data_IF_627667355356
#
_entry.id   IF_627667355356
#
_cell.length_a   1.000
_cell.length_b   1.000
_cell.length_c   1.000
_cell.angle_alpha   90.00
_cell.angle_beta   90.00
_cell.angle_gamma   90.00
#
_symmetry.space_group_name_H-M   'P 1'
#
loop_
_entity.id
_entity.type
_entity.pdbx_description
1 polymer ?
#
# COMPACT_ATOMS: atom_id res chain seq x y z
N UNK A 1 -33.50 20.00 -23.39
CA UNK A 1 -32.65 18.95 -22.70
C UNK A 1 -32.80 17.70 -23.10
N UNK A 2 -31.72 16.63 -23.23
CA UNK A 2 -31.28 15.51 -24.26
C UNK A 2 -32.46 14.23 -22.80
N UNK A 3 -33.08 13.16 -23.62
CA UNK A 3 -33.00 12.41 -22.63
C UNK A 3 -32.49 11.16 -23.26
N UNK A 4 -31.79 9.96 -22.61
CA UNK A 4 -31.04 9.04 -22.79
C UNK A 4 -31.03 7.97 -21.99
N UNK A 5 -30.27 6.86 -21.60
CA UNK A 5 -30.13 5.65 -21.43
C UNK A 5 -28.04 5.83 -21.48
N UNK A 6 -28.34 5.23 -19.74
CA UNK A 6 -26.29 5.21 -20.09
C UNK A 6 -26.75 3.26 -20.05
N UNK A 7 -25.26 2.93 -21.15
CA UNK A 7 -25.20 1.55 -21.26
C UNK A 7 -24.17 1.40 -21.70
N UNK A 8 -23.22 0.73 -20.90
CA UNK A 8 -21.63 0.41 -21.07
C UNK A 8 -20.88 1.68 -20.78
N UNK A 9 -20.94 2.81 -20.21
CA UNK A 9 -20.42 3.70 -20.26
C UNK A 9 -20.77 5.04 -21.11
N UNK A 10 -21.82 4.79 -22.22
CA UNK A 10 -22.19 5.65 -23.44
C UNK A 10 -23.49 6.00 -23.39
N UNK A 11 -23.72 7.28 -23.33
CA UNK A 11 -25.07 7.44 -23.59
C UNK A 11 -25.55 7.80 -24.74
N UNK A 12 -27.25 6.82 -24.64
CA UNK A 12 -27.72 6.55 -25.69
C UNK A 12 -28.89 7.70 -25.61
N UNK A 13 -28.58 8.56 -26.75
CA UNK A 13 -30.16 9.87 -26.53
C UNK A 13 -31.24 9.03 -26.91
N UNK A 14 -32.49 9.53 -26.66
CA UNK A 14 -33.96 8.82 -27.61
C UNK A 14 -34.85 10.14 -27.90
N UNK A 15 -34.98 9.66 -29.26
CA UNK A 15 -35.77 10.69 -29.99
C UNK A 15 -36.81 10.82 -29.25
N UNK A 16 -37.86 10.34 -28.28
CA UNK A 16 -39.46 10.68 -28.26
C UNK A 16 -39.12 10.67 -26.68
N UNK A 17 -38.04 11.39 -25.98
CA UNK A 17 -37.70 11.90 -24.85
C UNK A 17 -37.97 11.28 -23.75
N UNK A 18 -37.65 9.83 -24.15
CA UNK A 18 -37.77 8.83 -22.64
C UNK A 18 -36.27 8.88 -22.72
N UNK A 19 -36.14 8.17 -20.92
CA UNK A 19 -35.16 7.90 -20.51
C UNK A 19 -34.59 9.35 -19.38
N UNK A 20 -33.22 9.12 -18.57
CA UNK A 20 -33.04 10.12 -17.82
C UNK A 20 -32.33 11.58 -18.58
N UNK A 21 -32.46 13.21 -18.12
CA UNK A 21 -31.62 13.71 -18.27
C UNK A 21 -30.21 14.13 -18.57
N UNK A 22 -30.00 14.22 -19.63
CA UNK A 22 -28.21 14.06 -19.89
C UNK A 22 -27.84 15.58 -19.29
N UNK A 23 -26.97 15.31 -18.59
CA UNK A 23 -26.26 16.98 -18.33
C UNK A 23 -24.98 17.15 -18.41
N UNK A 24 -24.35 17.73 -19.50
CA UNK A 24 -23.13 17.87 -19.84
C UNK A 24 -21.54 19.06 -19.29
N UNK A 25 -21.33 18.41 -18.63
CA UNK A 25 -20.32 19.09 -18.03
C UNK A 25 -19.42 19.48 -18.55
N UNK A 26 -18.91 21.22 -18.15
CA UNK A 26 -17.37 21.67 -18.66
C UNK A 26 -16.11 20.58 -18.13
N UNK A 27 -15.15 20.77 -18.97
CA UNK A 27 -13.74 20.30 -18.86
C UNK A 27 -13.60 21.08 -17.79
N UNK A 28 -12.42 20.50 -16.76
CA UNK A 28 -11.97 21.23 -15.63
C UNK A 28 -10.68 21.47 -16.24
N UNK A 29 -9.71 22.66 -16.02
CA UNK A 29 -8.46 22.69 -16.29
C UNK A 29 -7.51 21.43 -16.47
N UNK A 30 -6.86 21.26 -17.21
CA UNK A 30 -5.97 20.13 -17.54
C UNK A 30 -4.59 20.46 -17.12
N UNK A 31 -3.83 20.11 -16.31
CA UNK A 31 -2.20 20.52 -15.81
C UNK A 31 -1.25 19.35 -17.10
N UNK A 32 -0.34 20.00 -17.41
CA UNK A 32 0.92 19.62 -18.42
C UNK A 32 0.94 18.08 -17.81
N UNK A 33 1.08 17.18 -18.74
CA UNK A 33 1.14 15.76 -18.19
C UNK A 33 -0.10 15.10 -18.48
N UNK A 34 -1.37 15.51 -18.06
CA UNK A 34 -2.35 15.43 -17.98
C UNK A 34 -3.45 15.09 -19.25
N UNK A 35 -3.96 13.85 -19.91
CA UNK A 35 -5.20 14.44 -20.22
C UNK A 35 -6.98 13.67 -19.48
N UNK A 36 -7.63 14.74 -20.13
CA UNK A 36 -9.17 14.60 -19.90
C UNK A 36 -9.64 13.37 -20.15
N UNK A 37 -10.38 12.51 -19.66
CA UNK A 37 -10.82 10.75 -20.10
C UNK A 37 -12.33 11.50 -19.43
N UNK A 38 -13.24 11.62 -20.52
CA UNK A 38 -14.61 11.65 -20.39
C UNK A 38 -15.54 10.60 -20.22
N UNK A 39 -16.55 10.66 -19.28
CA UNK A 39 -17.31 9.50 -19.02
C UNK A 39 -18.65 10.00 -18.49
N UNK A 40 -19.34 8.71 -17.92
CA UNK A 40 -20.85 9.45 -17.57
C UNK A 40 -21.24 8.50 -16.43
N UNK A 41 -21.73 9.58 -15.28
CA UNK A 41 -22.39 8.63 -14.59
C UNK A 41 -23.91 8.52 -14.30
N UNK A 42 -24.60 7.75 -13.99
CA UNK A 42 -25.93 7.82 -14.15
C UNK A 42 -26.60 7.50 -12.32
N UNK A 43 -26.32 8.59 -11.67
CA UNK A 43 -26.47 8.19 -10.14
C UNK A 43 -27.98 9.25 -10.32
N UNK A 44 -29.17 8.62 -9.59
CA UNK A 44 -30.45 9.16 -9.29
C UNK A 44 -31.05 9.95 -10.71
N UNK A 45 -31.79 10.57 -10.34
CA UNK A 45 -32.14 11.53 -11.20
C UNK A 45 -32.10 12.06 -13.01
N UNK A 46 -31.01 11.79 -12.95
CA UNK A 46 -30.19 12.17 -14.45
C UNK A 46 -28.93 11.99 -14.64
N UNK A 47 -28.25 11.61 -16.01
CA UNK A 47 -26.95 10.98 -16.42
C UNK A 47 -26.13 12.28 -16.62
N UNK A 48 -25.13 12.20 -16.01
CA UNK A 48 -24.33 13.42 -16.45
C UNK A 48 -22.59 12.80 -16.62
N UNK A 49 -22.34 13.99 -17.34
CA UNK A 49 -20.94 13.90 -17.82
C UNK A 49 -19.89 14.15 -16.85
N UNK A 50 -19.20 13.51 -16.59
CA UNK A 50 -17.67 13.03 -15.38
C UNK A 50 -16.58 13.25 -16.91
N UNK A 51 -15.77 13.98 -15.87
CA UNK A 51 -14.13 14.02 -16.61
C UNK A 51 -13.47 13.67 -15.36
N UNK A 52 -12.58 12.43 -15.75
CA UNK A 52 -11.40 11.93 -15.02
C UNK A 52 -9.73 12.47 -15.65
N UNK A 53 -9.00 13.24 -14.75
CA UNK A 53 -7.88 13.67 -15.18
C UNK A 53 -6.56 12.20 -15.19
N UNK A 54 -6.39 11.78 -16.61
CA UNK A 54 -5.17 10.39 -16.70
C UNK A 54 -4.35 11.22 -16.89
N UNK A 55 -3.13 10.25 -16.50
CA UNK A 55 -1.80 10.70 -16.79
C UNK A 55 -1.62 10.29 -18.67
N UNK A 56 -0.63 11.19 -19.59
CA UNK A 56 -0.15 10.91 -20.23
C UNK A 56 0.77 9.65 -20.67
N UNK A 57 0.83 8.35 -21.53
CA UNK A 57 1.73 7.58 -21.58
C UNK A 57 2.81 8.03 -22.08
N UNK A 58 3.92 7.29 -21.27
CA UNK A 58 5.17 8.19 -21.41
C UNK A 58 5.86 9.35 -21.16
N UNK A 59 4.89 9.86 -20.38
CA UNK A 59 5.53 11.27 -19.27
C UNK A 59 7.06 11.07 -18.65
N UNK A 60 6.67 12.28 -17.95
CA UNK A 60 7.87 12.45 -16.50
C UNK A 60 7.23 11.45 -15.62
N UNK A 61 6.10 12.14 -15.13
CA UNK A 61 5.31 11.14 -14.28
C UNK A 61 5.19 9.83 -14.03
N UNK A 62 5.15 9.19 -15.38
CA UNK A 62 5.27 7.59 -15.43
C UNK A 62 6.54 7.13 -15.27
N UNK A 63 7.42 7.63 -15.67
CA UNK A 63 8.71 7.53 -15.70
C UNK A 63 9.53 7.75 -14.32
N UNK A 64 9.18 8.68 -13.74
CA UNK A 64 9.21 9.14 -12.11
C UNK A 64 8.60 8.25 -11.22
N UNK A 65 7.24 7.71 -11.86
CA UNK A 65 6.48 6.33 -10.76
C UNK A 65 7.59 5.02 -10.99
N UNK A 66 7.87 4.83 -12.28
CA UNK A 66 8.90 3.66 -12.75
C UNK A 66 10.27 3.65 -11.70
N UNK A 67 10.70 4.87 -11.69
CA UNK A 67 11.82 5.24 -10.99
C UNK A 67 11.68 5.14 -9.31
N UNK A 68 10.60 5.22 -8.75
CA UNK A 68 10.25 5.66 -8.00
C UNK A 68 9.94 4.23 -6.97
N UNK A 69 9.43 3.01 -8.18
CA UNK A 69 8.84 1.90 -8.08
C UNK A 69 10.43 1.16 -7.67
N UNK A 70 11.50 1.27 -8.43
CA UNK A 70 12.54 0.56 -8.41
C UNK A 70 13.61 1.05 -7.07
N UNK A 71 13.14 2.52 -6.84
CA UNK A 71 13.97 2.78 -5.82
C UNK A 71 13.18 2.44 -4.55
N UNK A 72 12.18 1.90 -4.27
CA UNK A 72 11.27 1.37 -3.45
C UNK A 72 11.90 0.21 -3.03
N UNK A 73 11.69 -0.90 -4.31
CA UNK A 73 12.82 -2.51 -4.11
C UNK A 73 13.84 -2.01 -3.29
N UNK A 74 14.61 -1.35 -3.22
CA UNK A 74 15.56 -0.64 -2.49
C UNK A 74 15.97 -0.10 -0.97
N UNK A 75 14.61 0.70 -0.46
CA UNK A 75 13.85 1.09 0.65
C UNK A 75 14.24 0.07 1.31
N UNK A 76 14.82 -0.23 3.05
CA UNK A 76 14.39 -0.48 4.31
C UNK A 76 12.96 -0.42 4.00
N UNK A 77 12.60 -1.78 5.24
CA UNK A 77 11.41 -1.95 5.59
C UNK A 77 10.69 -0.56 5.87
N UNK A 78 11.03 -0.39 7.08
CA UNK A 78 10.07 1.22 7.42
C UNK A 78 9.95 1.97 6.68
N UNK A 79 10.87 2.36 5.58
CA UNK A 79 10.82 3.41 4.51
C UNK A 79 9.79 2.86 3.91
N UNK A 80 9.65 1.55 3.14
CA UNK A 80 9.20 1.10 2.33
C UNK A 80 7.80 0.89 2.83
N UNK A 81 7.47 1.01 4.02
CA UNK A 81 5.88 1.03 5.03
C UNK A 81 5.05 2.11 4.52
N UNK A 82 6.14 3.35 5.16
CA UNK A 82 5.80 4.32 4.70
C UNK A 82 5.38 5.20 3.61
N UNK A 83 5.85 4.43 2.44
CA UNK A 83 5.54 4.50 1.06
C UNK A 83 4.82 3.13 0.24
N UNK A 84 4.11 2.09 0.74
CA UNK A 84 3.75 0.74 0.89
C UNK A 84 2.30 0.90 -0.15
N UNK A 85 2.20 2.27 -0.78
CA UNK A 85 1.58 2.68 -1.59
C UNK A 85 1.62 2.54 -3.01
N UNK A 86 3.24 2.62 -2.83
CA UNK A 86 4.00 2.25 -4.46
C UNK A 86 4.23 0.90 -4.66
N UNK A 87 4.09 -0.20 -3.36
CA UNK A 87 4.49 -1.73 -3.58
C UNK A 87 3.24 -2.03 -4.86
N UNK A 88 3.65 -3.30 -5.18
CA UNK A 88 2.60 -4.06 -6.81
C UNK A 88 1.68 -4.37 -5.44
N UNK A 89 0.48 -4.51 -6.00
CA UNK A 89 -0.57 -5.39 -5.69
C UNK A 89 -0.13 -6.94 -5.76
N UNK A 90 -0.94 -7.84 -4.98
CA UNK A 90 -0.55 -9.31 -4.89
C UNK A 90 -1.08 -9.52 -5.79
N UNK A 91 -1.20 -10.64 -6.61
CA UNK A 91 -1.79 -11.14 -7.90
C UNK A 91 -1.42 -13.12 -7.98
N UNK A 92 -2.31 -13.73 -8.12
CA UNK A 92 -1.54 -15.00 -8.24
C UNK A 92 -0.81 -14.88 -10.05
N UNK A 93 0.14 -16.14 -9.84
CA UNK A 93 0.64 -15.95 -11.00
C UNK A 93 1.86 -15.30 -10.98
N UNK A 94 2.19 -14.27 -9.90
CA UNK A 94 3.34 -13.35 -9.67
C UNK A 94 4.47 -14.25 -9.44
N UNK A 95 5.94 -14.01 -10.36
CA UNK A 95 6.81 -14.63 -9.31
C UNK A 95 7.50 -13.93 -7.93
N UNK A 96 7.61 -14.34 -7.36
CA UNK A 96 8.57 -13.84 -6.16
C UNK A 96 9.71 -14.28 -5.64
N UNK A 97 10.33 -13.23 -5.25
CA UNK A 97 11.91 -13.66 -4.97
C UNK A 97 12.13 -13.08 -3.12
N UNK A 98 12.87 -14.71 -3.10
CA UNK A 98 12.78 -14.66 -1.39
C UNK A 98 14.42 -13.85 -1.18
N UNK A 99 14.66 -14.13 0.17
CA UNK A 99 15.92 -13.58 0.60
C UNK A 99 17.19 -14.14 0.44
N UNK A 100 17.15 -15.62 -0.22
CA UNK A 100 17.89 -16.39 -0.92
C UNK A 100 18.16 -16.65 -2.49
N UNK A 101 17.38 -15.66 -2.82
CA UNK A 101 17.35 -15.81 -4.27
C UNK A 101 18.32 -15.71 -5.40
N UNK A 102 19.16 -16.74 -6.18
CA UNK A 102 20.17 -17.43 -6.80
C UNK A 102 19.60 -15.87 -8.49
N UNK A 103 19.11 -15.19 -8.38
CA UNK A 103 18.50 -13.90 -8.96
C UNK A 103 19.45 -12.56 -8.74
N UNK A 104 19.65 -12.62 -7.54
CA UNK A 104 20.06 -11.63 -7.41
C UNK A 104 19.16 -10.13 -7.60
N UNK A 105 17.81 -10.68 -7.38
CA UNK A 105 16.96 -9.76 -6.85
C UNK A 105 16.55 -9.20 -5.34
N UNK A 106 15.89 -7.78 -5.37
CA UNK A 106 15.50 -7.74 -4.11
C UNK A 106 14.35 -8.50 -3.64
N UNK A 107 13.94 -8.56 -2.03
CA UNK A 107 12.81 -9.33 -1.83
C UNK A 107 11.96 -8.99 -2.40
N UNK A 108 10.79 -9.81 -2.78
CA UNK A 108 9.55 -9.05 -3.04
C UNK A 108 8.48 -8.52 -1.74
N UNK A 109 8.41 -7.42 -2.05
CA UNK A 109 7.02 -6.74 -1.53
C UNK A 109 5.64 -6.72 -1.77
N UNK A 110 4.60 -6.89 -1.46
CA UNK A 110 3.24 -6.83 -2.08
C UNK A 110 2.45 -6.19 -1.00
N UNK A 111 1.34 -5.28 -1.87
CA UNK A 111 0.64 -5.15 -1.53
C UNK A 111 -0.63 -5.58 -1.10
N UNK A 112 -1.63 -5.78 -0.09
CA UNK A 112 -2.55 -6.82 0.04
C UNK A 112 -3.99 -6.23 1.14
N UNK A 113 -4.73 -6.25 0.72
CA UNK A 113 -5.81 -5.52 1.41
C UNK A 113 -5.45 -4.03 1.96
N UNK A 114 -4.13 -3.05 1.46
CA UNK A 114 -3.65 -2.36 2.16
C UNK A 114 -2.45 -2.42 2.98
N UNK A 115 -2.05 -3.36 3.41
CA UNK A 115 -1.11 -4.12 4.04
C UNK A 115 0.19 -4.33 3.50
N UNK A 116 1.31 -4.50 3.94
CA UNK A 116 3.03 -4.24 2.99
C UNK A 116 3.13 -5.70 3.55
N UNK A 117 3.24 -6.88 2.80
CA UNK A 117 4.04 -7.97 3.24
C UNK A 117 5.22 -8.16 2.36
N UNK A 118 5.98 -8.40 2.62
CA UNK A 118 7.55 -8.67 2.26
C UNK A 118 7.28 -11.06 2.34
N UNK A 119 8.21 -11.28 0.95
CA UNK A 119 8.13 -12.76 0.82
C UNK A 119 8.96 -13.25 1.71
N UNK A 120 8.86 -14.42 2.35
CA UNK A 120 9.89 -15.18 3.57
C UNK A 120 10.32 -16.55 2.49
N UNK A 121 9.20 -16.64 1.69
CA UNK A 121 9.68 -17.94 1.10
C UNK A 121 10.77 -18.27 0.60
N UNK A 122 11.77 -19.47 0.16
CA UNK A 122 13.41 -19.46 0.01
C UNK A 122 13.06 -19.39 -1.77
N UNK A 123 14.24 -18.71 -2.17
CA UNK A 123 14.99 -18.68 -3.61
C UNK A 123 13.83 -18.29 -4.79
N UNK A 124 13.00 -18.23 -5.55
CA UNK A 124 12.36 -18.15 -6.77
C UNK A 124 11.28 -18.46 -6.74
N UNK A 125 9.59 -18.04 -6.23
CA UNK A 125 8.49 -18.58 -6.66
C UNK A 125 7.52 -18.17 -7.21
N UNK A 126 6.71 -18.92 -8.11
CA UNK A 126 5.66 -18.41 -8.83
C UNK A 126 4.12 -18.72 -7.80
N UNK A 127 3.58 -17.46 -6.91
CA UNK A 127 2.46 -17.68 -6.73
C UNK A 127 1.50 -18.64 -7.68
N UNK A 128 0.70 -19.39 -6.71
CA UNK A 128 -0.01 -20.00 -6.55
C UNK A 128 -1.45 -20.22 -6.08
N UNK A 129 -2.77 -20.25 -6.73
CA UNK A 129 -4.05 -19.65 -6.39
C UNK A 129 -3.62 -20.41 -4.88
N UNK A 130 -4.50 -19.83 -3.45
CA UNK A 130 -4.04 -20.01 -2.30
C UNK A 130 -2.91 -19.91 -1.58
N UNK A 131 -1.78 -19.19 -2.02
CA UNK A 131 -0.86 -18.92 -1.41
C UNK A 131 -0.77 -16.96 -1.16
N UNK A 132 -1.69 -16.44 -1.13
CA UNK A 132 -1.59 -15.20 -0.59
C UNK A 132 -1.37 -14.56 0.70
N UNK A 133 -1.03 -13.47 0.90
CA UNK A 133 -0.46 -13.05 2.24
C UNK A 133 -1.32 -13.44 3.28
N UNK A 134 -2.49 -13.40 3.28
CA UNK A 134 -3.14 -14.19 4.69
C UNK A 134 -3.43 -15.87 4.96
N UNK A 135 -3.32 -16.02 3.76
CA UNK A 135 -3.65 -17.95 3.69
C UNK A 135 -2.23 -19.11 3.55
N UNK A 136 -1.54 -18.24 3.07
CA UNK A 136 0.38 -18.82 3.62
C UNK A 136 1.15 -17.98 4.30
N UNK A 137 0.99 -17.62 5.44
CA UNK A 137 2.49 -17.11 6.73
C UNK A 137 3.23 -18.02 6.36
N UNK A 138 3.85 -18.81 6.12
CA UNK A 138 4.73 -19.59 5.62
C UNK A 138 5.70 -18.91 4.81
N UNK A 139 4.63 -18.39 3.68
CA UNK A 139 5.55 -17.65 2.62
C UNK A 139 5.28 -16.18 2.57
N UNK A 140 4.99 -15.64 3.78
CA UNK A 140 4.85 -13.90 3.54
C UNK A 140 4.62 -13.37 5.21
N UNK A 141 5.39 -12.77 5.26
CA UNK A 141 5.56 -11.74 6.83
C UNK A 141 4.63 -10.22 6.54
N UNK A 142 4.03 -10.09 7.43
CA UNK A 142 3.32 -8.37 7.51
C UNK A 142 4.77 -7.90 8.16
N UNK A 143 5.13 -6.64 7.11
CA UNK A 143 5.66 -5.37 7.31
C UNK A 143 5.45 -4.75 8.38
N UNK A 144 5.71 -5.18 9.61
CA UNK A 144 4.72 -4.11 10.55
C UNK A 144 5.70 -2.39 11.20
N UNK A 145 5.01 -1.45 11.41
CA UNK A 145 5.11 -0.07 11.96
C UNK A 145 6.23 -0.14 12.66
N UNK A 146 7.74 0.56 12.98
CA UNK A 146 8.94 0.66 13.58
C UNK A 146 9.90 -0.63 13.49
N UNK A 147 9.90 -1.46 12.62
CA UNK A 147 10.38 -2.66 12.21
C UNK A 147 11.59 -1.71 11.36
N UNK A 148 12.96 -2.34 11.52
CA UNK A 148 14.31 -1.79 11.26
C UNK A 148 14.61 -0.85 11.37
N UNK A 149 14.53 -0.06 12.49
CA UNK A 149 14.46 1.47 13.58
C UNK A 149 13.88 1.92 13.32
N UNK A 150 13.78 3.22 13.98
CA UNK A 150 12.88 4.27 13.62
C UNK A 150 13.83 5.26 13.21
N UNK A 151 13.92 5.71 11.82
CA UNK A 151 14.55 6.48 10.79
C UNK A 151 14.02 7.59 11.27
N UNK A 152 14.28 8.36 10.05
CA UNK A 152 13.88 9.86 9.81
C UNK A 152 12.83 10.30 10.52
N UNK A 153 11.95 9.06 10.77
CA UNK A 153 10.16 9.96 10.79
C UNK A 153 10.11 9.40 12.24
N UNK A 154 11.26 8.65 12.89
CA UNK A 154 11.32 8.21 14.91
C UNK A 154 10.04 6.75 15.15
N UNK A 155 10.16 6.48 16.04
CA UNK A 155 9.47 5.19 16.16
C UNK A 155 7.75 5.17 16.17
N UNK A 156 7.27 3.95 15.48
CA UNK A 156 6.01 4.20 15.40
C UNK A 156 5.10 3.60 16.67
N UNK A 157 3.78 3.41 16.64
CA UNK A 157 2.89 2.52 17.54
C UNK A 157 3.09 1.24 17.12
N UNK A 158 3.93 0.16 18.21
CA UNK A 158 3.53 -0.85 18.65
C UNK A 158 2.43 -1.30 18.16
N UNK A 159 2.69 -2.65 17.18
CA UNK A 159 1.56 -3.68 16.56
C UNK A 159 1.93 -4.76 16.99
N UNK A 160 0.89 -5.69 17.29
CA UNK A 160 1.46 -7.23 17.80
C UNK A 160 1.97 -7.96 16.50
N UNK A 161 2.90 -8.45 17.18
CA UNK A 161 3.57 -9.21 15.76
C UNK A 161 2.65 -10.90 15.76
N UNK A 162 3.28 -11.48 14.49
CA UNK A 162 3.31 -13.02 14.36
C UNK A 162 4.08 -13.62 14.45
N UNK A 163 4.22 -14.75 14.41
CA UNK A 163 5.85 -15.82 14.75
C UNK A 163 6.54 -15.52 13.51
N UNK A 164 6.53 -14.64 12.64
CA UNK A 164 7.14 -14.55 11.29
C UNK A 164 7.89 -13.09 11.34
N UNK A 165 7.68 -12.27 11.70
CA UNK A 165 7.44 -10.82 11.66
C UNK A 165 7.86 -10.47 13.14
N UNK A 166 8.14 -10.73 13.84
CA UNK A 166 8.47 -9.98 15.30
C UNK A 166 9.63 -8.83 15.27
N UNK A 167 9.70 -8.79 15.69
CA UNK A 167 10.83 -7.18 15.84
C UNK A 167 11.88 -7.49 16.30
N UNK A 168 13.03 -6.82 15.80
CA UNK A 168 14.54 -7.22 15.79
C UNK A 168 15.59 -6.51 17.16
N UNK A 169 16.58 -6.99 17.21
CA UNK A 169 16.81 -6.12 18.29
C UNK A 169 17.43 -4.76 17.95
N UNK A 170 17.32 -3.41 18.79
CA UNK A 170 17.44 -2.34 18.39
C UNK A 170 16.28 -1.44 17.52
N UNK A 171 14.94 -2.50 17.10
CA UNK A 171 13.94 -1.80 16.40
C UNK A 171 13.23 -0.70 17.42
N UNK A 172 12.43 0.29 17.76
CA UNK A 172 11.92 1.17 18.45
C UNK A 172 10.63 1.24 18.30
N UNK A 173 9.77 1.50 18.95
CA UNK A 173 8.27 1.18 19.14
C UNK A 173 7.57 2.22 20.14
N UNK A 174 6.50 3.15 20.00
CA UNK A 174 5.74 3.78 20.81
C UNK A 174 4.81 2.69 21.43
N UNK A 175 4.65 2.75 22.60
CA UNK A 175 3.22 1.59 23.48
C UNK A 175 2.83 2.64 24.60
N UNK A 176 1.69 2.78 25.10
CA UNK A 176 1.07 3.31 26.42
C UNK A 176 2.31 4.43 26.79
N UNK A 177 2.02 5.49 25.84
CA UNK A 177 2.83 6.72 25.80
C UNK A 177 4.50 6.81 26.44
N UNK A 178 5.04 5.86 25.66
CA UNK A 178 6.38 5.40 26.41
C UNK A 178 7.10 4.85 25.07
N UNK A 179 8.04 5.06 24.78
CA UNK A 179 9.45 4.76 23.98
C UNK A 179 9.90 3.31 24.73
N UNK A 180 10.02 2.23 23.37
CA UNK A 180 10.17 1.40 23.70
C UNK A 180 11.45 0.90 22.61
N UNK A 181 12.60 -0.10 23.26
CA UNK A 181 13.48 -0.73 22.45
C UNK A 181 13.63 -2.06 22.66
N UNK A 182 13.55 -2.81 21.70
CA UNK A 182 13.44 -4.12 21.16
C UNK A 182 15.05 -4.37 21.88
N UNK A 183 15.14 -5.40 22.88
CA UNK A 183 16.78 -5.90 23.04
C UNK A 183 16.75 -7.65 22.77
N UNK A 184 15.91 -8.06 21.98
CA UNK A 184 16.28 -9.14 21.46
C UNK A 184 15.85 -9.46 20.06
N UNK A 185 15.88 -10.24 18.72
CA UNK A 185 15.67 -10.33 17.67
C UNK A 185 14.53 -11.07 17.59
N UNK A 186 13.94 -11.17 16.96
CA UNK A 186 12.24 -11.75 16.42
C UNK A 186 11.05 -11.54 17.85
N UNK A 187 11.26 -10.73 17.98
CA UNK A 187 10.54 -10.23 19.72
C UNK A 187 9.16 -10.04 18.99
N UNK A 188 8.03 -10.82 19.57
CA UNK A 188 6.66 -10.87 19.46
C UNK A 188 6.27 -10.59 20.64
N UNK A 189 6.81 -10.38 21.74
CA UNK A 189 5.90 -10.16 23.54
C UNK A 189 5.84 -8.23 23.50
N UNK A 190 4.45 -8.06 24.14
CA UNK A 190 4.04 -6.63 24.21
C UNK A 190 4.88 -5.97 24.97
N UNK A 191 5.48 -4.85 24.94
CA UNK A 191 6.52 -4.08 25.58
C UNK A 191 5.88 -3.45 26.97
N UNK A 192 6.27 -4.13 27.81
CA UNK A 192 6.26 -3.16 29.40
C UNK A 192 5.02 -4.33 30.22
N UNK A 193 5.06 -6.01 29.71
CA UNK A 193 4.68 -6.85 29.89
C UNK A 193 5.62 -7.55 30.29
N UNK A 194 6.76 -7.67 29.79
CA UNK A 194 8.07 -8.93 29.87
C UNK A 194 8.37 -8.02 31.17
N UNK A 195 9.02 -8.47 32.10
CA UNK A 195 9.72 -8.11 33.44
C UNK A 195 10.97 -7.18 32.91
N UNK A 196 11.50 -6.16 31.75
CA UNK A 196 12.47 -5.93 30.83
C UNK A 196 13.22 -6.46 30.65
N UNK A 197 13.06 -7.61 30.33
CA UNK A 197 14.22 -8.43 29.62
C UNK A 197 14.15 -8.14 27.64
N UNK A 198 12.94 -8.14 27.21
CA UNK A 198 12.78 -8.27 26.02
C UNK A 198 12.57 -6.42 24.90
N UNK A 199 12.30 -5.79 26.43
CA UNK A 199 12.03 -4.39 26.00
C UNK A 199 12.63 -3.51 26.43
N UNK A 200 13.90 -2.51 26.24
CA UNK A 200 13.98 -1.29 27.31
C UNK A 200 13.09 -0.73 27.06
N UNK A 201 12.60 0.48 27.79
CA UNK A 201 11.91 1.39 28.27
C UNK A 201 12.41 2.58 28.10
N UNK A 202 12.23 3.19 27.37
CA UNK A 202 13.70 4.86 27.15
C UNK A 202 12.90 5.49 27.61
N UNK A 203 11.62 5.83 27.85
CA UNK A 203 11.10 7.00 28.79
C UNK A 203 9.69 7.23 28.00
N UNK A 204 8.80 8.60 28.03
CA UNK A 204 8.02 9.20 27.56
C UNK A 204 8.40 8.86 26.37
N UNK A 205 7.12 8.97 25.20
CA UNK A 205 7.09 9.56 23.75
C UNK A 205 7.24 10.66 24.02
N UNK A 206 8.31 11.21 23.51
CA UNK A 206 8.26 12.42 23.12
C UNK A 206 7.55 13.05 21.66
N UNK A 207 6.44 13.82 21.76
CA UNK A 207 5.75 14.15 20.47
C UNK A 207 4.00 13.48 20.80
N UNK A 208 3.71 13.34 21.58
CA UNK A 208 2.31 13.27 21.84
C UNK A 208 1.73 14.01 23.13
N UNK A 209 1.64 14.98 22.56
CA UNK A 209 0.37 16.20 23.04
C UNK A 209 -0.91 15.40 22.89
N UNK A 210 -1.79 15.69 23.91
CA UNK A 210 -3.21 15.50 24.15
C UNK A 210 -4.22 16.23 23.19
#
# INVERSE_FOLDING_TARGET
>A
MANGYLAGGVVILSADGSGLPVVETAPPECPVGYRLKSGWDGAGTSITQTWELVPEEGTAQEAALALSRMQFQSLPDEAAYLVRALADQYVDGMTCYGPDNDAGMPVTRVNYYGDLYRFIGSGVQVMQPGWNPVAAPSLWARILPGQEGSGDEGPQPWEQPDSTNGYSEGDRVTHNGRLWESLVDDNVDEPGTDNGFRWKDLGPAEGVDA
#
